data_IF_974341334415
#
_entry.id   IF_974341334415
#
_cell.length_a   1.000
_cell.length_b   1.000
_cell.length_c   1.000
_cell.angle_alpha   90.00
_cell.angle_beta   90.00
_cell.angle_gamma   90.00
#
_symmetry.space_group_name_H-M   'P 1'
#
loop_
_entity.id
_entity.type
_entity.pdbx_description
1 polymer ?
#
# COMPACT_ATOMS: atom_id res chain seq x y z
N UNK A 1 0.64 -3.69 -20.15
CA UNK A 1 -0.78 -4.64 -19.37
C UNK A 1 -2.35 -3.15 -19.52
N UNK A 2 -3.22 -3.21 -20.00
CA UNK A 2 -4.16 -2.47 -19.70
C UNK A 2 -5.47 -2.72 -18.98
N UNK A 3 -5.34 -2.25 -17.85
CA UNK A 3 -6.26 -2.24 -16.74
C UNK A 3 -7.56 -1.57 -17.24
N UNK A 4 -8.86 -1.99 -16.96
CA UNK A 4 -9.88 -1.20 -16.98
C UNK A 4 -9.84 -0.55 -15.90
N UNK A 5 -11.15 0.32 -15.52
CA UNK A 5 -11.38 1.37 -14.59
C UNK A 5 -11.54 0.37 -12.86
N UNK A 6 -11.90 -0.55 -13.15
CA UNK A 6 -12.63 -1.32 -12.03
C UNK A 6 -11.70 -2.22 -11.05
N UNK A 7 -10.39 -2.71 -12.14
CA UNK A 7 -9.43 -3.96 -12.08
C UNK A 7 -8.45 -2.38 -11.71
N UNK A 8 -8.56 -1.19 -12.14
CA UNK A 8 -7.41 -0.05 -11.28
C UNK A 8 -7.94 0.03 -9.84
N UNK A 9 -8.78 -0.10 -9.83
CA UNK A 9 -9.83 0.73 -8.44
C UNK A 9 -9.43 -1.01 -7.30
N UNK A 10 -10.25 -1.82 -7.76
CA UNK A 10 -9.34 -3.30 -7.05
C UNK A 10 -8.00 -3.15 -6.49
N UNK A 11 -7.19 -2.59 -7.65
CA UNK A 11 -5.69 -3.73 -7.13
C UNK A 11 -5.00 -1.79 -6.73
N UNK A 12 -5.89 -0.95 -6.49
CA UNK A 12 -5.44 0.56 -5.36
C UNK A 12 -5.82 -0.47 -3.64
N UNK A 13 -6.87 -1.00 -3.93
CA UNK A 13 -7.62 -1.24 -2.68
C UNK A 13 -6.78 -2.52 -2.14
N UNK A 14 -6.20 -3.48 -2.86
CA UNK A 14 -5.08 -4.23 -2.64
C UNK A 14 -4.15 -4.22 -2.14
N UNK A 15 -3.42 -2.99 -2.71
CA UNK A 15 -2.42 -2.15 -2.37
C UNK A 15 -2.47 -1.57 -0.55
N UNK A 16 -3.78 -1.16 -0.53
CA UNK A 16 -4.24 -0.04 0.57
C UNK A 16 -4.05 -1.18 1.69
N UNK A 17 -5.09 -2.63 1.20
CA UNK A 17 -4.76 -3.93 2.30
C UNK A 17 -3.70 -4.19 2.72
N UNK A 18 -2.69 -4.25 2.06
CA UNK A 18 -1.48 -4.84 1.90
C UNK A 18 -0.53 -4.04 2.84
N UNK A 19 -0.84 -2.66 2.43
CA UNK A 19 -0.17 -1.50 3.33
C UNK A 19 -1.10 -0.96 4.81
N UNK A 20 -1.74 -1.65 5.33
CA UNK A 20 -2.69 -1.32 6.36
C UNK A 20 -2.03 -1.98 6.93
N UNK A 21 -2.20 -3.85 6.66
CA UNK A 21 -1.67 -4.69 7.69
C UNK A 21 -0.04 -4.71 8.52
N UNK A 22 0.48 -3.61 7.65
CA UNK A 22 1.60 -3.54 8.29
C UNK A 22 1.68 -2.28 8.97
N UNK A 23 0.81 -1.38 9.01
CA UNK A 23 0.46 0.03 9.40
C UNK A 23 1.09 0.07 10.72
N UNK A 24 0.60 -0.65 11.56
CA UNK A 24 1.14 -0.39 13.12
C UNK A 24 2.61 -0.48 13.45
N UNK A 25 3.06 -0.66 12.40
CA UNK A 25 5.18 -0.99 12.84
C UNK A 25 5.65 0.32 12.40
N UNK A 26 4.52 1.11 11.76
CA UNK A 26 5.23 3.36 11.54
C UNK A 26 4.32 3.49 12.97
N UNK A 27 2.73 3.33 13.36
CA UNK A 27 2.51 3.40 14.14
C UNK A 27 3.02 3.56 15.69
N UNK A 28 3.75 2.41 16.12
CA UNK A 28 3.62 2.36 17.30
C UNK A 28 5.08 2.88 17.43
N UNK A 29 6.59 3.18 16.16
CA UNK A 29 7.37 3.76 16.30
C UNK A 29 7.24 5.47 16.01
N UNK A 30 6.22 5.71 15.47
CA UNK A 30 5.79 7.46 15.16
C UNK A 30 4.18 7.52 15.58
N UNK A 31 4.24 7.47 16.77
CA UNK A 31 2.85 7.82 17.99
C UNK A 31 2.70 9.26 17.22
N UNK A 32 1.07 9.50 16.84
CA UNK A 32 0.77 10.69 16.44
C UNK A 32 1.11 11.05 14.56
N UNK A 33 1.99 10.51 13.84
CA UNK A 33 2.36 10.88 12.82
C UNK A 33 0.98 10.18 12.03
N UNK A 34 0.13 10.60 11.70
CA UNK A 34 -0.99 9.81 10.84
C UNK A 34 -0.76 10.07 9.35
N UNK A 35 0.61 10.53 8.68
CA UNK A 35 0.69 10.85 7.49
C UNK A 35 0.58 9.40 6.51
N UNK A 36 1.17 8.21 6.85
CA UNK A 36 0.80 6.60 6.42
C UNK A 36 -0.48 6.17 6.73
N UNK A 37 -1.61 7.02 7.72
CA UNK A 37 -2.73 5.91 7.72
C UNK A 37 -3.48 6.78 7.01
N UNK A 38 -3.38 8.32 6.87
CA UNK A 38 -4.24 9.22 5.77
C UNK A 38 -3.97 8.50 4.20
N UNK A 39 -2.30 8.29 3.53
CA UNK A 39 -2.59 7.79 2.57
C UNK A 39 -3.31 6.63 2.32
N UNK A 40 -3.74 5.63 3.07
CA UNK A 40 -4.19 4.12 3.55
C UNK A 40 -6.10 4.56 3.17
N UNK A 41 -6.66 5.22 3.99
CA UNK A 41 -7.81 5.90 3.87
C UNK A 41 -7.85 6.78 2.80
N UNK A 42 -7.43 7.90 2.34
CA UNK A 42 -7.05 7.96 0.89
C UNK A 42 -7.48 7.25 -0.47
N UNK A 43 -6.25 5.86 -0.20
CA UNK A 43 -6.76 4.96 -1.38
C UNK A 43 -7.80 4.40 -1.27
N UNK A 44 -8.50 4.09 -0.14
CA UNK A 44 -9.70 3.41 -0.34
C UNK A 44 -10.93 4.65 -0.48
N UNK A 45 -10.80 5.35 -0.02
CA UNK A 45 -11.48 6.48 -0.37
C UNK A 45 -11.64 7.17 -2.23
N UNK A 46 -10.65 6.95 -2.69
CA UNK A 46 -10.39 6.95 -4.47
C UNK A 46 -11.37 6.46 -5.11
N UNK A 47 -10.59 4.86 -4.17
CA UNK A 47 -11.38 3.35 -5.17
C UNK A 47 -12.79 3.49 -5.12
N UNK A 48 -13.53 4.14 -4.16
CA UNK A 48 -14.95 4.39 -3.73
C UNK A 48 -15.60 5.64 -4.60
N UNK A 49 -15.16 6.19 -5.13
CA UNK A 49 -14.97 7.31 -6.11
C UNK A 49 -15.46 8.59 -5.44
N UNK A 50 -14.88 8.38 -3.61
CA UNK A 50 -15.42 9.89 -2.19
C UNK A 50 -14.18 10.72 -2.62
N UNK A 51 -13.48 10.45 -2.69
CA UNK A 51 -12.07 11.06 -3.40
C UNK A 51 -11.61 11.34 -4.80
N UNK A 52 -11.38 12.72 -4.83
CA UNK A 52 -10.74 13.34 -6.00
C UNK A 52 -9.43 12.79 -6.30
N UNK A 53 -8.80 12.04 -7.59
CA UNK A 53 -7.49 11.54 -7.52
C UNK A 53 -6.04 12.83 -7.51
N UNK A 54 -6.56 14.39 -7.37
CA UNK A 54 -5.67 15.06 -7.18
C UNK A 54 -5.59 15.18 -5.83
N UNK A 55 -6.80 14.99 -4.93
CA UNK A 55 -6.32 15.05 -3.22
C UNK A 55 -5.97 13.49 -2.91
N UNK A 56 -6.18 12.46 -3.19
CA UNK A 56 -5.63 11.13 -2.95
C UNK A 56 -4.30 11.15 -3.25
N UNK A 57 -3.46 11.83 -4.29
CA UNK A 57 -2.10 12.00 -4.90
C UNK A 57 -1.29 13.00 -3.84
N UNK A 58 -1.52 13.31 -3.37
CA UNK A 58 -0.52 14.25 -2.28
C UNK A 58 -0.80 13.65 -0.79
N UNK A 59 -0.84 12.63 -0.87
CA UNK A 59 -1.19 11.96 0.44
C UNK A 59 -0.03 11.03 0.08
N UNK A 60 0.32 10.41 -1.00
CA UNK A 60 1.45 9.98 -1.41
C UNK A 60 2.61 10.76 -0.94
N UNK A 61 3.14 12.14 -1.10
CA UNK A 61 3.75 12.63 -1.08
C UNK A 61 4.17 12.77 0.57
N UNK A 62 3.16 13.17 1.29
CA UNK A 62 3.06 13.32 3.17
C UNK A 62 3.62 11.78 3.08
N UNK A 63 3.23 10.32 2.81
CA UNK A 63 3.81 9.42 3.11
C UNK A 63 5.02 8.98 2.89
N UNK A 64 5.32 9.37 1.95
CA UNK A 64 6.70 9.51 1.35
C UNK A 64 7.64 9.90 2.60
N UNK A 65 7.32 11.43 2.97
CA UNK A 65 8.34 12.31 3.68
C UNK A 65 7.97 11.42 5.14
N UNK A 66 6.91 11.44 5.85
CA UNK A 66 6.78 10.35 6.48
C UNK A 66 7.70 9.18 6.61
N UNK A 67 8.35 8.21 5.89
CA UNK A 67 9.21 7.64 5.70
C UNK A 67 10.50 8.15 5.80
N UNK A 68 10.97 9.43 5.25
CA UNK A 68 12.30 9.90 5.76
C UNK A 68 12.42 10.40 6.68
N UNK A 69 11.67 10.46 7.72
CA UNK A 69 11.96 10.74 8.63
C UNK A 69 11.71 9.72 9.78
N UNK A 70 11.08 8.74 9.59
CA UNK A 70 11.75 7.13 10.33
C UNK A 70 12.90 7.22 10.21
N UNK A 71 13.61 6.69 11.30
CA UNK A 71 14.30 5.70 11.65
C UNK A 71 14.61 4.66 11.31
N UNK A 72 14.00 3.97 12.27
CA UNK A 72 13.22 2.64 12.73
C UNK A 72 12.93 1.93 10.80
N UNK A 73 13.71 1.06 10.24
CA UNK A 73 13.42 0.35 9.02
C UNK A 73 12.31 -0.23 8.87
N UNK A 74 11.16 -0.75 9.72
CA UNK A 74 9.62 -1.48 9.84
C UNK A 74 9.36 -0.26 9.70
N UNK A 75 9.46 1.52 10.43
CA UNK A 75 8.32 2.17 9.95
C UNK A 75 8.84 2.86 8.94
N UNK A 76 9.74 2.82 8.44
CA UNK A 76 9.79 3.70 7.54
C UNK A 76 9.76 2.72 6.16
N UNK A 77 9.93 1.27 5.83
CA UNK A 77 8.98 0.42 4.94
C UNK A 77 7.49 0.47 4.96
N UNK A 78 7.17 0.38 6.15
CA UNK A 78 5.49 0.70 6.48
C UNK A 78 5.29 2.02 5.77
N UNK A 79 5.40 3.22 5.72
CA UNK A 79 5.18 4.43 5.34
C UNK A 79 5.44 4.54 4.21
N UNK A 80 6.77 4.11 3.36
CA UNK A 80 6.72 3.56 1.84
C UNK A 80 5.70 2.51 1.00
N UNK A 81 5.10 1.72 2.07
CA UNK A 81 3.91 0.81 1.45
C UNK A 81 2.84 1.57 1.40
N UNK A 82 2.38 2.72 2.46
CA UNK A 82 1.58 3.25 2.24
C UNK A 82 1.77 4.50 1.41
N UNK A 83 2.66 4.97 1.31
CA UNK A 83 2.87 6.09 0.09
C UNK A 83 2.75 5.08 -0.94
N UNK A 84 3.21 4.33 -1.68
CA UNK A 84 2.70 3.56 -2.89
C UNK A 84 1.35 3.27 -3.31
N UNK A 85 0.71 2.57 -2.33
CA UNK A 85 -0.90 2.30 -2.10
C UNK A 85 -1.87 3.80 -2.41
N UNK A 86 -1.23 4.88 -2.23
CA UNK A 86 -1.80 5.97 -2.40
C UNK A 86 -1.18 6.44 -3.89
N UNK A 87 0.10 6.04 -4.38
CA UNK A 87 0.58 6.45 -5.88
C UNK A 87 -0.09 5.42 -6.83
N UNK A 88 -0.70 4.14 -6.31
CA UNK A 88 -1.61 3.12 -7.27
C UNK A 88 -2.97 4.15 -7.68
N UNK A 89 -3.36 4.84 -7.18
CA UNK A 89 -4.62 5.52 -7.49
C UNK A 89 -4.13 6.56 -8.57
N UNK A 90 -2.99 6.82 -9.37
CA UNK A 90 -2.15 7.48 -10.26
C UNK A 90 -1.67 6.88 -11.15
N UNK A 91 -0.84 5.21 -10.95
CA UNK A 91 -0.42 4.45 -11.78
C UNK A 91 -0.49 3.10 -11.12
N UNK A 92 -1.45 2.45 -11.50
CA UNK A 92 -1.32 0.82 -11.20
C UNK A 92 -0.38 0.04 -10.66
N UNK A 93 0.91 0.31 -11.31
CA UNK A 93 2.44 0.17 -11.28
C UNK A 93 2.61 -0.12 -9.77
N UNK A 94 2.08 0.68 -9.14
CA UNK A 94 2.44 1.24 -7.48
C UNK A 94 1.83 0.23 -6.71
N UNK A 95 0.70 -0.38 -7.10
CA UNK A 95 0.51 -1.51 -6.37
C UNK A 95 1.22 -2.47 -5.78
N UNK A 96 2.04 -3.40 -6.52
CA UNK A 96 3.19 -4.31 -6.41
C UNK A 96 4.59 -3.59 -5.59
N UNK A 97 4.74 -2.39 -5.74
CA UNK A 97 5.32 -1.63 -4.80
C UNK A 97 5.08 -1.36 -3.57
N UNK A 98 3.86 -1.37 -2.95
CA UNK A 98 3.05 -1.37 -1.89
C UNK A 98 3.50 -2.18 -1.37
N UNK A 99 3.08 -3.55 -1.96
CA UNK A 99 3.06 -5.12 -1.22
C UNK A 99 4.47 -5.14 -1.18
N UNK A 100 5.43 -5.36 -1.85
CA UNK A 100 6.55 -5.54 -1.31
C UNK A 100 7.30 -4.72 -0.34
N UNK A 101 6.82 -3.59 0.12
CA UNK A 101 7.50 -2.91 0.67
C UNK A 101 6.51 -3.12 2.01
N UNK A 102 4.99 -3.65 2.16
CA UNK A 102 4.88 -4.41 3.41
C UNK A 102 5.48 -5.32 3.80
N UNK A 103 5.86 -6.18 2.90
CA UNK A 103 7.09 -7.53 3.28
C UNK A 103 8.29 -6.74 3.36
N UNK A 104 8.90 -5.71 3.16
CA UNK A 104 10.13 -5.32 3.64
C UNK A 104 9.94 -4.61 5.43
N UNK A 105 8.73 -4.24 5.48
CA UNK A 105 8.16 -4.01 6.82
C UNK A 105 7.92 -4.88 7.77
N UNK A 106 7.33 -6.13 7.64
CA UNK A 106 7.01 -7.09 8.44
C UNK A 106 8.27 -7.75 8.55
N UNK A 107 9.32 -7.86 7.60
CA UNK A 107 10.76 -8.44 7.84
C UNK A 107 11.43 -7.71 8.67
N UNK A 108 11.50 -6.47 8.62
CA UNK A 108 11.88 -5.45 9.57
C UNK A 108 11.49 -5.61 10.49
N UNK A 109 10.35 -5.60 10.96
CA UNK A 109 9.40 -5.37 12.20
C UNK A 109 9.85 -7.44 12.85
N UNK A 110 10.34 -8.24 12.04
CA UNK A 110 10.53 -9.53 13.17
C UNK A 110 9.35 -10.62 12.67
N UNK A 111 8.34 -10.26 11.61
CA UNK A 111 7.38 -10.87 11.10
C UNK A 111 8.24 -11.62 9.86
N UNK A 112 7.91 -13.04 9.71
CA UNK A 112 8.16 -14.18 8.47
C UNK A 112 7.39 -13.30 7.24
N UNK A 113 8.46 -12.91 6.60
CA UNK A 113 7.84 -12.38 5.29
C UNK A 113 7.16 -12.94 3.71
N UNK A 114 7.47 -14.55 4.40
CA UNK A 114 6.92 -15.45 3.62
C UNK A 114 5.15 -15.87 3.83
N UNK A 115 4.85 -15.22 4.86
CA UNK A 115 3.55 -15.22 6.09
C UNK A 115 3.20 -14.07 5.31
N UNK A 116 3.98 -13.10 5.45
CA UNK A 116 2.79 -11.49 5.26
C UNK A 116 3.18 -12.04 3.16
N UNK A 117 3.74 -12.36 2.31
CA UNK A 117 3.39 -12.76 1.31
C UNK A 117 2.10 -13.40 0.76
N UNK A 118 2.23 -14.67 1.73
CA UNK A 118 1.23 -15.54 1.94
C UNK A 118 -0.47 -15.19 2.23
N UNK A 119 -0.58 -14.39 3.08
CA UNK A 119 -1.39 -13.49 3.73
C UNK A 119 -2.06 -12.51 2.15
N UNK A 120 -1.01 -11.27 1.82
CA UNK A 120 -1.47 -10.59 0.50
C UNK A 120 -2.08 -11.85 -1.17
N UNK A 121 -1.68 -12.49 -0.78
CA UNK A 121 -2.14 -13.40 -1.92
C UNK A 121 -3.47 -14.14 -1.75
N UNK A 122 -3.53 -14.69 -0.63
CA UNK A 122 -5.24 -14.29 -0.03
C UNK A 122 -6.17 -13.15 0.34
N UNK A 123 -5.46 -12.06 -0.01
CA UNK A 123 -6.27 -11.15 0.08
C UNK A 123 -6.20 -10.81 -1.51
N UNK A 124 -5.64 -10.58 -2.71
CA UNK A 124 -5.59 -11.00 -4.00
C UNK A 124 -7.13 -11.40 -4.63
N UNK A 125 -8.29 -10.65 -4.79
CA UNK A 125 -8.77 -10.57 -5.88
C UNK A 125 -8.42 -11.73 -7.35
N UNK A 126 -9.58 -12.64 -7.10
CA UNK A 126 -9.09 -13.44 -8.67
C UNK A 126 -8.74 -13.02 -9.67
N UNK A 127 -9.96 -11.80 -9.98
CA UNK A 127 -9.33 -11.10 -11.15
C UNK A 127 -8.30 -10.41 -11.39
N UNK A 128 -7.47 -10.20 -10.35
CA UNK A 128 -6.58 -9.26 -10.47
C UNK A 128 -5.61 -10.17 -10.28
N UNK A 129 -5.43 -11.54 -9.78
CA UNK A 129 -4.34 -12.58 -10.01
C UNK A 129 -4.17 -12.85 -11.53
N UNK A 130 -5.74 -13.20 -11.64
CA UNK A 130 -5.09 -14.04 -13.52
C UNK A 130 -4.39 -12.50 -13.97
N UNK A 131 -4.42 -11.58 -14.07
CA UNK A 131 -3.82 -10.19 -14.31
C UNK A 131 -2.00 -9.92 -14.02
N UNK A 132 -1.57 -10.25 -12.85
CA UNK A 132 -0.55 -10.09 -12.08
C UNK A 132 0.21 -11.83 -12.15
N UNK A 133 -0.65 -12.58 -12.70
CA UNK A 133 0.50 -14.19 -12.85
C UNK A 133 -0.71 -14.68 -14.08
N UNK A 134 -0.63 -14.06 -15.33
CA UNK A 134 -1.29 -14.70 -16.35
C UNK A 134 -0.77 -16.59 -16.24
N UNK A 135 -1.35 -17.00 -16.12
CA UNK A 135 -1.15 -18.42 -16.99
C UNK A 135 -0.51 -18.61 -18.08
N UNK A 136 0.54 -19.07 -18.38
CA UNK A 136 1.59 -19.40 -19.67
C UNK A 136 0.71 -20.43 -20.18
#
# INVERSE_FOLDING_TARGET
MKLGKDEHRLLALWAADCAEHVLAQFEGKRPGDVRARDAVVATRAWARGELPLALARKTTFSAHEAARDAINPAARAAARAAGHAAAATHVASHALHAANYAVDAAEAGGIDPDAERAWQDEQLPDALRAILYPED
#
